data_IF_760680433611
#
_entry.id   IF_760680433611
#
_cell.length_a   1.000
_cell.length_b   1.000
_cell.length_c   1.000
_cell.angle_alpha   90.00
_cell.angle_beta   90.00
_cell.angle_gamma   90.00
#
_symmetry.space_group_name_H-M   'P 1'
#
loop_
_entity.id
_entity.type
_entity.pdbx_description
1 polymer ?
#
# COMPACT_ATOMS: atom_id res chain seq x y z
N UNK A 1 -22.35 61.00 -34.38
CA UNK A 1 -23.53 60.02 -35.19
C UNK A 1 -23.41 58.96 -34.12
N UNK A 2 -24.20 58.48 -32.94
CA UNK A 2 -25.41 58.54 -33.17
C UNK A 2 -25.97 57.25 -33.85
N UNK A 3 -26.69 56.78 -33.16
CA UNK A 3 -27.35 55.26 -33.19
C UNK A 3 -27.51 54.29 -32.84
N UNK A 4 -28.42 53.44 -32.40
CA UNK A 4 -29.69 52.90 -31.35
C UNK A 4 -29.71 51.76 -31.05
N UNK A 5 -30.05 51.61 -29.61
CA UNK A 5 -30.58 50.73 -29.29
C UNK A 5 -32.04 49.59 -29.97
N UNK A 6 -31.95 48.50 -29.57
CA UNK A 6 -33.44 47.77 -29.50
C UNK A 6 -33.37 46.84 -28.62
N UNK A 7 -34.33 46.87 -27.79
CA UNK A 7 -34.78 46.04 -26.71
C UNK A 7 -35.78 44.84 -27.85
N UNK A 8 -35.74 43.91 -26.29
CA UNK A 8 -36.84 43.12 -26.39
C UNK A 8 -36.57 41.75 -26.53
N UNK A 9 -36.95 40.54 -25.24
CA UNK A 9 -38.00 40.73 -24.58
C UNK A 9 -38.27 39.25 -24.10
N UNK A 10 -39.21 38.96 -22.98
CA UNK A 10 -38.71 37.96 -22.27
C UNK A 10 -40.30 36.83 -22.96
N UNK A 11 -39.22 35.77 -23.07
CA UNK A 11 -40.07 34.60 -23.24
C UNK A 11 -40.36 33.20 -21.97
N UNK A 12 -42.05 33.85 -21.79
CA UNK A 12 -42.65 33.06 -20.42
C UNK A 12 -42.99 31.31 -21.06
N UNK A 13 -42.09 30.38 -20.49
CA UNK A 13 -42.55 29.33 -20.52
C UNK A 13 -43.47 28.97 -19.58
N UNK A 14 -44.92 28.53 -19.75
CA UNK A 14 -46.29 27.90 -19.01
C UNK A 14 -45.74 26.98 -17.99
N UNK A 15 -46.53 26.62 -16.98
CA UNK A 15 -46.26 25.72 -16.51
C UNK A 15 -47.47 24.34 -17.06
N UNK A 16 -46.95 23.30 -16.77
CA UNK A 16 -47.59 22.06 -17.33
C UNK A 16 -47.84 21.28 -16.29
N UNK A 17 -48.77 21.51 -15.82
CA UNK A 17 -49.90 20.71 -14.84
C UNK A 17 -50.39 19.00 -15.38
N UNK A 18 -49.24 18.53 -14.64
CA UNK A 18 -50.04 17.02 -14.76
C UNK A 18 -50.99 16.81 -13.46
N UNK A 19 -52.34 15.99 -13.75
CA UNK A 19 -52.66 15.10 -13.43
C UNK A 19 -52.59 14.28 -12.30
N UNK A 20 -53.04 14.23 -10.78
CA UNK A 20 -52.44 13.06 -10.37
C UNK A 20 -53.51 12.15 -10.72
N UNK A 21 -53.22 10.98 -11.03
CA UNK A 21 -54.30 9.68 -11.32
C UNK A 21 -53.71 8.65 -9.52
N UNK A 22 -54.72 8.99 -8.97
CA UNK A 22 -54.80 7.93 -8.05
C UNK A 22 -55.52 6.48 -7.69
N UNK A 23 -54.58 5.66 -8.06
CA UNK A 23 -54.91 4.30 -8.09
C UNK A 23 -55.07 3.50 -6.78
N UNK A 24 -56.06 3.10 -5.99
CA UNK A 24 -56.41 2.84 -5.10
C UNK A 24 -56.13 1.16 -5.15
N UNK A 25 -55.01 0.49 -4.53
CA UNK A 25 -54.96 -0.64 -4.48
C UNK A 25 -54.88 -1.21 -3.01
N UNK A 26 -56.24 -1.89 -2.88
CA UNK A 26 -56.51 -2.78 -1.79
C UNK A 26 -55.73 -3.73 -1.72
N UNK A 27 -54.37 -3.65 -0.55
CA UNK A 27 -53.21 -4.72 -0.33
C UNK A 27 -54.15 -5.91 1.05
N UNK A 28 -54.21 -7.01 0.26
CA UNK A 28 -54.07 -7.94 1.24
C UNK A 28 -52.68 -8.02 1.97
N UNK A 29 -53.26 -8.16 3.75
CA UNK A 29 -52.23 -8.56 4.54
C UNK A 29 -52.09 -9.74 4.78
N UNK A 30 -51.27 -10.26 3.80
CA UNK A 30 -50.35 -11.95 4.05
C UNK A 30 -49.63 -11.64 5.23
N UNK A 31 -49.56 -12.28 6.30
CA UNK A 31 -48.41 -11.77 7.57
C UNK A 31 -47.22 -12.59 7.05
N UNK A 32 -46.09 -12.51 6.74
CA UNK A 32 -44.91 -12.92 6.09
C UNK A 32 -44.23 -12.48 8.20
N UNK A 33 -44.37 -13.23 8.90
CA UNK A 33 -43.72 -13.31 10.15
C UNK A 33 -42.13 -13.43 9.51
N UNK A 34 -41.44 -12.56 9.48
CA UNK A 34 -39.91 -12.45 9.02
C UNK A 34 -38.98 -13.13 10.30
N UNK A 35 -38.63 -14.09 10.75
CA UNK A 35 -38.08 -14.49 11.50
C UNK A 35 -36.61 -14.30 11.07
N UNK A 36 -36.06 -13.35 11.87
CA UNK A 36 -34.10 -12.62 11.96
C UNK A 36 -33.93 -13.88 11.20
N UNK A 37 -32.92 -14.57 10.49
CA UNK A 37 -32.21 -15.36 10.93
C UNK A 37 -31.30 -15.20 12.03
N UNK A 38 -31.53 -15.89 12.74
CA UNK A 38 -30.26 -16.01 14.01
C UNK A 38 -28.67 -15.69 13.74
N UNK A 39 -28.31 -15.09 13.75
CA UNK A 39 -27.07 -15.17 13.25
C UNK A 39 -26.27 -16.30 14.17
N UNK A 40 -26.10 -17.40 12.81
CA UNK A 40 -25.96 -18.76 13.15
C UNK A 40 -23.94 -18.68 13.68
N UNK A 41 -24.01 -18.74 14.82
CA UNK A 41 -23.06 -18.83 15.78
C UNK A 41 -22.03 -19.55 15.22
N UNK A 42 -20.43 -18.80 14.68
CA UNK A 42 -19.56 -20.18 13.96
C UNK A 42 -19.79 -21.23 14.39
N UNK A 43 -19.61 -21.72 13.45
CA UNK A 43 -20.13 -23.41 13.62
C UNK A 43 -18.38 -23.30 14.17
N UNK A 44 -18.23 -23.93 15.50
CA UNK A 44 -17.11 -24.40 16.28
C UNK A 44 -16.93 -25.63 15.46
N UNK A 45 -16.30 -26.17 13.83
CA UNK A 45 -15.82 -27.30 13.77
C UNK A 45 -15.41 -28.02 14.55
N UNK A 46 -15.10 -28.65 15.48
CA UNK A 46 -14.72 -29.86 15.70
C UNK A 46 -14.39 -30.95 14.78
N UNK A 47 -12.70 -30.88 14.43
CA UNK A 47 -12.34 -31.75 13.56
C UNK A 47 -12.54 -33.08 14.20
N UNK A 48 -13.06 -33.86 13.60
CA UNK A 48 -12.42 -35.52 14.08
C UNK A 48 -11.89 -35.79 13.43
N UNK A 49 -10.69 -35.40 12.69
CA UNK A 49 -9.27 -35.87 12.09
C UNK A 49 -8.13 -34.74 12.97
N UNK A 50 -7.19 -35.83 12.91
CA UNK A 50 -5.96 -35.23 13.52
C UNK A 50 -5.69 -34.11 12.29
N UNK A 51 -4.93 -32.86 12.66
CA UNK A 51 -4.74 -31.77 11.97
C UNK A 51 -3.01 -31.57 12.28
N UNK A 52 -2.23 -31.43 11.54
CA UNK A 52 -1.04 -31.67 11.16
C UNK A 52 -0.68 -30.15 11.32
N UNK A 53 0.09 -29.54 11.96
CA UNK A 53 0.66 -28.36 12.33
C UNK A 53 2.03 -28.17 11.85
N UNK A 54 2.74 -27.76 10.30
CA UNK A 54 3.76 -27.62 10.29
C UNK A 54 4.85 -27.24 11.27
N UNK A 55 5.82 -27.93 11.74
CA UNK A 55 6.66 -27.15 12.17
C UNK A 55 7.29 -25.75 11.09
N UNK A 56 8.57 -25.29 12.37
CA UNK A 56 9.20 -24.34 11.45
C UNK A 56 10.33 -25.17 10.65
N UNK A 57 11.15 -23.92 9.58
CA UNK A 57 11.84 -24.58 8.81
C UNK A 57 12.94 -25.62 9.79
N UNK A 58 13.42 -26.96 9.54
CA UNK A 58 13.87 -27.70 10.06
C UNK A 58 13.54 -28.78 11.43
N UNK A 59 12.06 -28.14 11.75
CA UNK A 59 11.25 -28.76 12.80
C UNK A 59 10.67 -29.62 12.00
N UNK A 60 10.47 -31.16 13.06
CA UNK A 60 9.23 -32.14 12.56
C UNK A 60 7.81 -31.15 12.92
N UNK A 61 7.32 -32.13 12.00
CA UNK A 61 5.67 -31.32 12.19
C UNK A 61 5.06 -32.07 13.22
N UNK A 62 3.97 -31.30 13.79
CA UNK A 62 3.21 -31.77 15.12
C UNK A 62 1.50 -32.26 14.61
N UNK A 63 1.25 -33.15 15.74
CA UNK A 63 -0.32 -33.66 15.32
C UNK A 63 -0.93 -33.12 16.28
N UNK A 64 -2.10 -32.23 16.04
CA UNK A 64 -2.70 -31.66 17.21
C UNK A 64 -3.93 -32.55 17.65
N UNK A 65 -4.19 -32.71 18.59
CA UNK A 65 -4.95 -33.69 19.25
C UNK A 65 -6.48 -32.88 18.86
N UNK A 66 -7.92 -33.76 18.42
CA UNK A 66 -8.44 -33.36 18.27
C UNK A 66 -9.41 -32.20 19.27
N UNK A 67 -10.00 -31.11 18.75
CA UNK A 67 -10.04 -29.58 19.73
C UNK A 67 -9.27 -28.87 20.02
N UNK A 68 -7.66 -29.41 19.93
CA UNK A 68 -6.74 -28.30 19.78
C UNK A 68 -6.73 -27.13 18.47
N UNK A 69 -7.06 -25.81 18.90
CA UNK A 69 -6.76 -25.29 17.77
C UNK A 69 -4.82 -25.30 17.57
N UNK A 70 -4.83 -25.25 15.93
CA UNK A 70 -3.33 -25.05 15.39
C UNK A 70 -3.18 -23.19 16.07
N UNK A 71 -2.16 -23.48 16.61
CA UNK A 71 -1.27 -22.34 17.10
C UNK A 71 -0.93 -21.80 15.70
N UNK A 72 -1.72 -20.37 15.20
CA UNK A 72 -1.13 -19.28 14.20
C UNK A 72 0.46 -18.92 14.60
N UNK A 73 0.99 -19.14 13.22
CA UNK A 73 2.15 -18.49 13.51
C UNK A 73 2.72 -17.18 14.04
N UNK A 74 0.90 -16.31 14.19
CA UNK A 74 1.70 -15.54 14.94
C UNK A 74 1.96 -15.28 16.35
N UNK A 75 2.32 -16.49 16.98
CA UNK A 75 2.93 -16.10 18.03
C UNK A 75 3.98 -16.40 18.00
N UNK A 76 4.63 -16.58 17.17
CA UNK A 76 6.55 -16.75 16.85
C UNK A 76 7.27 -15.02 17.53
N UNK A 77 7.64 -15.71 18.12
CA UNK A 77 8.28 -13.91 19.20
C UNK A 77 9.32 -13.43 17.96
N UNK A 78 8.53 -12.26 17.39
CA UNK A 78 9.72 -11.46 16.70
C UNK A 78 10.51 -10.85 17.54
N UNK A 79 11.91 -10.75 17.03
CA UNK A 79 13.06 -9.83 17.12
C UNK A 79 13.78 -8.73 17.39
N UNK A 80 14.82 -8.56 17.48
CA UNK A 80 14.98 -6.95 16.88
C UNK A 80 15.88 -6.46 15.35
N UNK A 81 15.46 -8.09 14.61
CA UNK A 81 16.22 -7.90 12.83
C UNK A 81 14.47 -7.66 12.68
N UNK A 82 13.43 -8.27 13.10
CA UNK A 82 12.16 -7.51 12.27
C UNK A 82 11.81 -6.37 12.87
N UNK A 83 11.67 -5.87 14.11
CA UNK A 83 11.41 -4.51 14.01
C UNK A 83 12.40 -3.67 13.61
N UNK A 84 13.47 -3.79 13.30
CA UNK A 84 14.65 -2.98 12.33
C UNK A 84 14.15 -3.18 11.09
N UNK A 85 13.76 -4.07 10.10
CA UNK A 85 13.16 -4.49 8.88
C UNK A 85 11.60 -3.34 8.89
N UNK A 86 10.92 -3.03 9.87
CA UNK A 86 9.95 -2.60 9.89
C UNK A 86 10.01 -1.97 10.25
N UNK A 87 10.76 -1.33 10.93
CA UNK A 87 10.63 0.44 10.96
C UNK A 87 11.87 1.63 10.04
N UNK A 88 12.37 0.52 9.64
CA UNK A 88 13.73 1.46 8.57
C UNK A 88 13.14 1.32 7.26
N UNK A 89 12.21 0.14 6.75
CA UNK A 89 11.35 -0.29 5.67
C UNK A 89 10.20 1.16 5.53
N UNK A 90 9.31 1.11 6.67
CA UNK A 90 8.70 2.85 6.79
C UNK A 90 9.02 3.59 6.29
N UNK A 91 10.86 3.71 6.80
CA UNK A 91 11.41 5.29 6.55
C UNK A 91 11.82 5.33 5.30
N UNK A 92 12.19 4.43 4.56
CA UNK A 92 12.93 4.02 3.36
C UNK A 92 11.50 4.24 2.12
N UNK A 93 10.46 4.01 2.49
CA UNK A 93 9.43 3.77 1.43
C UNK A 93 8.96 5.17 1.13
N UNK A 94 8.60 5.73 2.26
CA UNK A 94 8.48 7.55 2.94
C UNK A 94 9.07 8.17 1.88
N UNK A 95 10.92 7.95 1.92
CA UNK A 95 11.50 8.56 1.10
C UNK A 95 11.10 8.26 -0.43
N UNK A 96 10.56 6.89 -0.99
CA UNK A 96 10.20 6.67 -2.26
C UNK A 96 9.53 7.52 -2.63
N UNK A 97 8.45 7.73 -1.71
CA UNK A 97 6.87 8.60 -2.13
C UNK A 97 7.45 10.28 -1.88
N UNK A 98 7.95 10.52 -1.46
CA UNK A 98 8.91 11.72 -1.37
C UNK A 98 9.47 12.09 -2.91
N UNK A 99 10.07 11.25 -3.35
CA UNK A 99 10.86 11.17 -4.87
C UNK A 99 10.02 11.20 -5.73
N UNK A 100 9.22 10.20 -5.66
CA UNK A 100 8.15 10.17 -6.57
C UNK A 100 7.30 11.64 -6.85
N UNK A 101 6.79 11.68 -5.84
CA UNK A 101 5.95 13.18 -5.82
C UNK A 101 6.63 14.10 -6.39
N UNK A 102 7.97 14.28 -6.92
CA UNK A 102 8.55 15.45 -7.46
C UNK A 102 8.29 15.11 -9.44
N UNK A 103 7.70 13.70 -9.24
CA UNK A 103 7.79 13.19 -10.77
C UNK A 103 6.97 14.32 -11.71
N UNK A 104 5.76 14.54 -11.37
CA UNK A 104 4.74 15.40 -11.47
C UNK A 104 5.23 16.88 -11.71
N UNK A 105 5.08 17.35 -13.37
CA UNK A 105 5.77 18.99 -13.74
C UNK A 105 7.08 18.83 -13.62
N UNK A 106 7.98 17.79 -13.07
CA UNK A 106 9.62 17.96 -13.63
C UNK A 106 9.82 17.10 -14.67
N UNK A 107 9.61 15.84 -14.69
CA UNK A 107 9.68 14.32 -15.42
C UNK A 107 9.38 14.87 -16.83
N UNK A 108 9.96 14.70 -18.23
CA UNK A 108 10.10 14.74 -19.61
C UNK A 108 9.04 13.72 -20.26
N UNK A 109 9.71 12.58 -19.66
CA UNK A 109 9.61 11.40 -19.87
C UNK A 109 8.16 10.97 -19.60
N UNK A 110 7.70 10.60 -20.07
CA UNK A 110 6.11 9.91 -19.45
C UNK A 110 5.95 8.87 -18.98
N UNK A 111 7.21 8.13 -19.46
CA UNK A 111 7.94 6.81 -18.68
C UNK A 111 8.00 6.77 -17.29
N UNK A 112 8.69 8.12 -17.21
CA UNK A 112 9.46 7.87 -15.72
C UNK A 112 8.05 8.91 -14.58
N UNK A 113 7.13 9.54 -15.72
CA UNK A 113 5.91 9.36 -14.84
C UNK A 113 5.30 8.12 -14.43
N UNK A 114 5.10 7.33 -15.15
CA UNK A 114 4.60 6.41 -15.27
C UNK A 114 4.78 5.52 -14.14
N UNK A 115 6.54 5.58 -13.70
CA UNK A 115 6.95 4.77 -12.64
C UNK A 115 7.26 5.59 -11.49
N UNK A 116 6.98 6.60 -11.48
CA UNK A 116 6.33 7.17 -9.90
C UNK A 116 5.13 6.92 -9.67
N UNK A 117 4.38 7.07 -10.46
CA UNK A 117 3.03 7.05 -10.02
C UNK A 117 2.89 5.17 -9.63
N UNK A 118 3.56 4.11 -10.71
CA UNK A 118 3.56 2.74 -10.17
C UNK A 118 3.86 2.85 -8.51
N UNK A 119 5.52 3.46 -8.45
CA UNK A 119 6.28 3.19 -7.27
C UNK A 119 5.23 3.89 -6.12
N UNK A 120 4.68 5.01 -6.05
CA UNK A 120 3.89 5.19 -5.19
C UNK A 120 2.51 4.37 -5.03
N UNK A 121 1.82 3.77 -5.66
CA UNK A 121 0.63 2.59 -5.77
C UNK A 121 1.07 1.86 -5.03
N UNK A 122 1.94 1.19 -5.26
CA UNK A 122 3.04 -0.11 -4.56
C UNK A 122 3.20 0.02 -3.16
N UNK A 123 3.89 1.43 -2.83
CA UNK A 123 5.00 1.44 -1.45
C UNK A 123 3.62 2.18 -1.22
N UNK A 124 2.46 2.97 -1.37
CA UNK A 124 1.66 3.29 -0.09
C UNK A 124 1.00 2.25 0.87
N UNK A 125 0.27 0.93 0.20
CA UNK A 125 -0.27 0.20 1.32
C UNK A 125 1.01 -0.71 2.09
N UNK A 126 2.02 -0.71 0.98
CA UNK A 126 3.06 -1.35 1.86
C UNK A 126 3.39 -0.78 3.01
N UNK A 127 3.98 0.66 2.89
CA UNK A 127 3.51 1.29 4.54
C UNK A 127 2.76 1.17 5.58
N UNK A 128 1.92 1.13 4.64
CA UNK A 128 -0.16 0.75 5.60
C UNK A 128 0.21 -0.41 6.96
N UNK A 129 1.11 -1.53 5.90
CA UNK A 129 0.46 -3.30 5.93
C UNK A 129 2.56 -2.85 7.43
N UNK A 130 3.50 -2.58 6.81
CA UNK A 130 4.19 -2.03 7.90
C UNK A 130 3.79 -1.63 9.36
N UNK A 131 3.54 -0.86 9.13
CA UNK A 131 2.92 0.49 10.56
C UNK A 131 1.50 -0.28 11.40
N UNK A 132 0.87 -1.20 10.24
CA UNK A 132 -0.02 -1.94 11.05
C UNK A 132 0.61 -2.96 12.14
N UNK A 133 1.37 -4.31 11.54
CA UNK A 133 2.65 -4.73 12.31
C UNK A 133 2.64 -4.12 13.53
N UNK A 134 3.40 -2.91 13.32
CA UNK A 134 3.77 -2.27 14.48
C UNK A 134 2.62 -2.16 15.37
N UNK A 135 2.01 -1.24 15.11
CA UNK A 135 0.58 -1.17 16.03
C UNK A 135 -0.01 -2.68 16.56
N UNK A 136 -0.01 -3.60 16.27
CA UNK A 136 -0.42 -4.93 16.94
C UNK A 136 0.11 -5.00 17.59
N UNK A 137 1.72 -4.91 17.54
CA UNK A 137 2.79 -5.28 18.52
C UNK A 137 3.22 -4.27 19.66
N UNK A 138 2.33 -3.18 19.60
CA UNK A 138 2.42 -2.21 20.63
C UNK A 138 4.02 -1.28 20.61
N UNK A 139 4.16 -1.66 19.18
CA UNK A 139 5.85 -0.91 19.03
C UNK A 139 5.40 0.22 18.68
N UNK A 140 6.36 1.62 18.72
CA UNK A 140 6.35 2.61 18.03
C UNK A 140 7.27 2.70 16.75
N UNK A 141 6.93 3.55 16.09
CA UNK A 141 7.67 3.94 14.73
C UNK A 141 8.87 4.85 15.15
N UNK A 142 9.73 4.15 15.39
CA UNK A 142 10.99 5.66 15.49
C UNK A 142 11.17 6.56 14.78
N UNK A 143 11.28 7.28 14.73
CA UNK A 143 11.85 8.44 13.60
C UNK A 143 12.94 8.96 14.25
N UNK A 144 13.34 8.20 12.97
CA UNK A 144 14.91 8.88 12.86
C UNK A 144 15.07 10.27 12.15
N UNK A 145 16.04 10.73 13.34
CA UNK A 145 16.29 12.33 12.45
C UNK A 145 16.47 12.25 11.48
N UNK A 146 16.52 12.76 10.41
CA UNK A 146 16.53 12.82 9.27
C UNK A 146 17.83 12.54 8.75
N UNK A 147 18.63 12.91 9.49
CA UNK A 147 20.09 12.84 9.79
C UNK A 147 21.13 11.56 9.67
N UNK A 148 20.70 10.35 11.22
CA UNK A 148 21.25 9.70 11.29
C UNK A 148 20.78 8.65 10.64
N UNK A 149 19.62 8.26 10.39
CA UNK A 149 19.02 7.43 9.22
C UNK A 149 20.07 6.80 8.23
N UNK A 150 19.89 8.14 7.79
CA UNK A 150 20.83 7.95 6.19
C UNK A 150 21.84 7.17 5.97
N UNK A 151 22.86 7.47 6.90
CA UNK A 151 23.80 7.23 7.07
C UNK A 151 24.29 5.42 7.78
N UNK A 152 22.83 5.32 8.09
CA UNK A 152 23.38 3.16 8.01
C UNK A 152 21.63 2.52 7.42
N UNK A 153 21.40 3.24 6.79
CA UNK A 153 20.17 2.70 5.74
C UNK A 153 20.40 2.48 4.32
N UNK A 154 20.72 0.99 3.95
CA UNK A 154 21.18 0.84 2.81
C UNK A 154 20.33 1.44 1.48
N UNK A 155 21.38 1.92 0.31
CA UNK A 155 20.48 2.94 -0.76
C UNK A 155 19.64 4.21 -0.15
N UNK A 156 19.86 4.80 0.99
CA UNK A 156 19.05 5.99 1.83
C UNK A 156 19.51 7.05 0.87
N UNK A 157 19.07 7.79 0.31
CA UNK A 157 19.13 8.80 -0.45
C UNK A 157 19.07 9.98 0.67
N UNK A 158 20.26 11.02 0.28
CA UNK A 158 20.71 12.49 1.40
C UNK A 158 19.54 13.55 1.06
N UNK A 159 19.32 14.01 2.21
CA UNK A 159 18.35 15.52 1.89
C UNK A 159 19.02 15.99 0.49
N UNK A 160 20.79 16.38 0.59
CA UNK A 160 21.34 17.03 -0.14
C UNK A 160 20.38 16.87 -1.73
N UNK A 161 20.68 14.96 -2.22
CA UNK A 161 20.41 14.60 -3.44
C UNK A 161 18.84 14.52 -2.90
N UNK A 162 18.19 14.95 -2.54
CA UNK A 162 16.45 14.66 -2.93
C UNK A 162 16.36 16.30 -3.21
N UNK A 163 17.25 17.66 -2.28
CA UNK A 163 17.07 19.06 -2.93
C UNK A 163 17.85 19.14 -4.66
N UNK A 164 18.74 18.12 -4.58
CA UNK A 164 19.09 18.41 -6.16
C UNK A 164 17.77 18.01 -6.91
N UNK A 165 17.46 16.91 -6.92
CA UNK A 165 16.38 15.86 -7.67
C UNK A 165 15.43 17.38 -7.77
N UNK A 166 14.80 17.77 -6.76
CA UNK A 166 13.50 19.25 -6.56
C UNK A 166 13.74 19.86 -7.33
N UNK A 167 15.36 20.47 -7.68
CA UNK A 167 15.62 21.46 -8.52
C UNK A 167 15.77 21.28 -9.92
N UNK A 168 16.33 19.76 -10.36
CA UNK A 168 16.06 19.48 -12.09
C UNK A 168 14.48 19.48 -12.21
N UNK A 169 14.22 19.51 -13.67
CA UNK A 169 13.46 19.66 -14.71
C UNK A 169 13.96 18.88 -16.23
N UNK A 170 12.94 18.31 -16.82
CA UNK A 170 13.03 17.63 -17.87
C UNK A 170 14.48 16.34 -18.07
N UNK A 171 14.82 15.66 -19.31
CA UNK A 171 16.14 15.01 -19.08
C UNK A 171 16.60 15.13 -18.42
N UNK A 172 17.17 16.29 -17.82
CA UNK A 172 18.27 16.00 -16.84
C UNK A 172 17.33 15.22 -14.91
N UNK A 173 16.25 15.62 -14.82
CA UNK A 173 15.36 14.91 -13.58
C UNK A 173 15.24 13.69 -13.65
N UNK A 174 14.59 13.42 -15.06
CA UNK A 174 14.59 11.77 -15.56
C UNK A 174 15.69 10.44 -15.38
N UNK A 175 16.83 11.53 -15.28
CA UNK A 175 18.07 10.54 -15.49
C UNK A 175 18.70 10.77 -13.53
N UNK A 176 18.09 11.37 -13.07
CA UNK A 176 18.73 11.65 -12.08
C UNK A 176 17.90 11.11 -11.16
N UNK A 177 16.32 11.37 -10.99
CA UNK A 177 15.33 10.22 -10.56
C UNK A 177 15.72 8.90 -10.82
N UNK A 178 15.91 8.60 -11.99
CA UNK A 178 16.04 6.82 -11.83
C UNK A 178 17.10 6.27 -11.63
N UNK A 179 18.03 7.10 -11.69
CA UNK A 179 19.67 7.02 -10.57
C UNK A 179 19.59 7.05 -9.14
N UNK A 180 18.80 7.82 -8.87
CA UNK A 180 18.46 7.63 -7.62
C UNK A 180 17.41 6.67 -6.89
N UNK A 181 16.83 6.69 -7.78
CA UNK A 181 15.73 5.43 -7.17
C UNK A 181 15.97 3.95 -7.49
N UNK A 182 16.93 3.54 -8.40
CA UNK A 182 17.40 2.34 -8.59
C UNK A 182 18.39 2.31 -7.35
N UNK A 183 18.81 2.85 -7.42
CA UNK A 183 20.00 2.87 -5.72
C UNK A 183 19.49 2.50 -4.55
N UNK A 184 18.28 3.42 -4.59
CA UNK A 184 17.32 3.19 -3.09
C UNK A 184 16.64 2.23 -3.26
N UNK A 185 15.65 1.36 -4.46
CA UNK A 185 15.45 0.06 -4.13
C UNK A 185 16.48 -1.05 -4.32
N UNK A 186 17.61 -1.07 -4.80
CA UNK A 186 18.71 -1.87 -4.57
C UNK A 186 18.95 -1.92 -2.84
N UNK A 187 19.12 -0.94 -2.19
CA UNK A 187 19.04 -0.88 -0.88
C UNK A 187 17.59 -1.27 0.22
N UNK A 188 16.53 -1.37 -0.65
CA UNK A 188 15.19 -2.22 0.39
C UNK A 188 15.52 -3.69 -0.22
N UNK A 189 15.98 -4.25 -1.58
CA UNK A 189 15.88 -5.29 -1.29
C UNK A 189 17.21 -6.31 -0.50
N UNK A 190 18.15 -5.23 -0.45
CA UNK A 190 19.36 -5.91 0.59
C UNK A 190 18.43 -5.65 2.26
N UNK A 191 17.64 -5.00 2.55
CA UNK A 191 16.94 -4.84 4.06
C UNK A 191 16.42 -6.40 4.24
N UNK A 192 15.58 -5.97 3.08
CA UNK A 192 14.59 -7.51 3.26
C UNK A 192 15.48 -8.56 3.40
N UNK A 193 16.47 -9.03 2.54
CA UNK A 193 17.48 -10.43 2.50
C UNK A 193 17.49 -10.62 3.26
N UNK A 194 18.16 -9.70 4.62
CA UNK A 194 18.52 -9.63 5.84
C UNK A 194 17.82 -9.72 6.94
N UNK A 195 16.28 -9.11 6.66
CA UNK A 195 14.85 -9.35 7.41
C UNK A 195 14.69 -11.27 7.27
N UNK A 196 15.07 -11.28 5.88
CA UNK A 196 14.04 -13.19 5.72
C UNK A 196 15.68 -14.21 6.49
N UNK A 197 16.63 -13.71 6.47
CA UNK A 197 17.74 -14.48 7.47
C UNK A 197 18.00 -14.56 8.56
N UNK A 198 17.75 -12.65 8.95
CA UNK A 198 17.63 -12.86 10.65
C UNK A 198 16.53 -12.34 11.70
N UNK A 199 15.17 -12.19 10.80
CA UNK A 199 14.00 -11.99 11.19
C UNK A 199 13.33 -13.58 11.85
N UNK A 200 12.39 -13.58 12.76
CA UNK A 200 11.93 -14.43 13.63
C UNK A 200 10.19 -14.72 13.49
N UNK A 201 9.79 -13.39 12.87
CA UNK A 201 8.48 -13.50 13.04
C UNK A 201 7.86 -13.80 11.39
N UNK A 202 7.10 -14.31 11.29
CA UNK A 202 7.17 -14.82 9.40
C UNK A 202 6.33 -14.35 9.08
N UNK A 203 5.42 -13.46 9.60
CA UNK A 203 4.82 -12.11 8.72
C UNK A 203 5.48 -10.77 8.02
N UNK A 204 6.98 -10.87 9.29
CA UNK A 204 7.70 -9.73 8.39
C UNK A 204 8.61 -10.37 7.52
N UNK A 205 8.89 -12.14 7.28
CA UNK A 205 9.64 -12.82 6.33
C UNK A 205 9.03 -12.99 5.08
N UNK A 206 7.52 -12.61 5.03
CA UNK A 206 6.22 -12.55 4.08
C UNK A 206 6.70 -11.14 3.32
N UNK A 207 6.38 -10.56 4.52
CA UNK A 207 6.68 -9.22 3.89
C UNK A 207 8.04 -8.56 3.49
N UNK A 208 8.88 -9.19 4.07
CA UNK A 208 10.08 -8.71 3.11
C UNK A 208 10.39 -9.40 1.56
N UNK A 209 9.56 -10.95 1.95
CA UNK A 209 9.48 -11.45 0.62
C UNK A 209 9.04 -10.56 -0.49
N UNK A 210 8.09 -10.37 -0.53
CA UNK A 210 6.71 -9.27 -1.06
C UNK A 210 7.84 -8.23 -1.52
N UNK A 211 8.20 -7.48 -0.77
CA UNK A 211 9.23 -6.05 -0.87
C UNK A 211 10.34 -6.31 -2.05
N UNK A 212 11.23 -7.38 -1.88
CA UNK A 212 11.85 -7.77 -2.31
C UNK A 212 11.69 -8.06 -3.66
N UNK A 213 10.83 -8.54 -4.24
CA UNK A 213 10.29 -9.04 -5.18
C UNK A 213 9.86 -8.04 -6.01
N UNK A 214 8.89 -7.11 -5.62
CA UNK A 214 8.30 -6.04 -6.21
C UNK A 214 9.54 -5.13 -6.35
N UNK A 215 10.52 -4.87 -5.66
CA UNK A 215 11.70 -4.14 -5.83
C UNK A 215 12.61 -4.29 -6.93
N UNK A 216 12.89 -5.56 -6.91
CA UNK A 216 13.59 -6.28 -7.88
C UNK A 216 12.87 -6.11 -9.63
N UNK A 217 11.12 -6.27 -9.80
CA UNK A 217 10.64 -5.77 -10.35
C UNK A 217 10.45 -4.34 -11.12
N UNK A 218 10.45 -3.49 -10.19
CA UNK A 218 10.76 -2.04 -10.74
C UNK A 218 12.36 -1.87 -11.04
N UNK A 219 12.86 -2.16 -10.28
CA UNK A 219 14.28 -1.74 -10.65
C UNK A 219 14.80 -2.32 -12.09
N UNK A 220 14.15 -3.22 -12.73
CA UNK A 220 14.63 -3.97 -13.94
C UNK A 220 13.31 -2.94 -14.82
N UNK A 221 12.06 -2.44 -14.62
CA UNK A 221 11.90 -1.86 -15.41
C UNK A 221 12.28 0.23 -15.61
N UNK A 222 13.08 0.49 -14.45
CA UNK A 222 13.29 1.65 -14.06
C UNK A 222 15.18 1.46 -15.02
N UNK A 223 15.40 0.34 -15.45
CA UNK A 223 16.49 0.33 -15.73
C UNK A 223 16.35 0.50 -17.33
N UNK A 224 15.19 -0.31 -17.87
CA UNK A 224 14.56 0.01 -19.16
C UNK A 224 14.23 0.92 -19.48
N UNK A 225 14.03 1.35 -18.88
CA UNK A 225 13.29 3.10 -19.23
C UNK A 225 14.61 4.43 -19.66
N UNK A 226 15.43 3.91 -18.32
CA UNK A 226 16.49 4.70 -18.03
C UNK A 226 17.38 4.52 -19.37
N UNK A 227 17.63 3.30 -20.08
CA UNK A 227 18.05 2.76 -21.20
C UNK A 227 17.72 3.37 -22.34
N UNK A 228 16.40 3.79 -22.43
CA UNK A 228 16.04 4.43 -23.41
C UNK A 228 15.92 6.07 -23.63
N UNK A 229 16.55 6.36 -22.43
CA UNK A 229 16.74 8.41 -21.80
C UNK A 229 17.83 8.40 -23.31
#
# INVERSE_FOLDING_TARGET
MAYTSDTSGPGRCAPVRTLALVALVASLAAGCTSSTPDAAAPSRYTASVPVVQPGRPGEPASRLAPGQQAQRPQDAAWNGADLYFVTMMVQHHTQALRMAGLAEGRASDPQVVAVAERITAAQAPEIANLKGWLTVRHQKLVKSDAGHAAHGMPGAVTPAQIEALARTRGPAFDRLFLDLMVKHHVGAVQMAGDATVKGSDLAVQELAAEVSAGQSAEIRRMEQVRSAL
#
